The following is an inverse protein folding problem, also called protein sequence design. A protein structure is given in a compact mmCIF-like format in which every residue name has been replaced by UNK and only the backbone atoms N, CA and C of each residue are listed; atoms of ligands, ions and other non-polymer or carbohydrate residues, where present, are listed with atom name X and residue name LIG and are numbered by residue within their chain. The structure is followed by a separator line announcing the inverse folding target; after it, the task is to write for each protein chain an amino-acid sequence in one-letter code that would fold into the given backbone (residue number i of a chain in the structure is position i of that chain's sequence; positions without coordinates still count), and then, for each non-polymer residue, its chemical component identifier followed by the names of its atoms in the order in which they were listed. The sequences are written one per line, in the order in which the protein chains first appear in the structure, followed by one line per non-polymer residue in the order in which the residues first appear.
data_IF_385432013064
#
_entry.id   IF_385432013064
#
_cell.length_a   1.000
_cell.length_b   1.000
_cell.length_c   1.000
_cell.angle_alpha   90.00
_cell.angle_beta   90.00
_cell.angle_gamma   90.00
#
_symmetry.space_group_name_H-M   'P 1'
#
loop_
_entity.id
_entity.type
_entity.pdbx_description
1 polymer ?
#
# COMPACT_ATOMS: atom_id res chain seq x y z
N UNK A 1 28.36 -2.46 -8.43
CA UNK A 1 26.96 -1.47 -9.12
C UNK A 1 25.93 -2.47 -9.56
N UNK A 2 25.62 -2.71 -8.46
CA UNK A 2 24.05 -3.87 -8.61
C UNK A 2 23.18 -3.35 -7.29
N UNK A 3 23.20 -2.18 -6.67
CA UNK A 3 22.73 -0.95 -5.95
C UNK A 3 21.85 -0.25 -6.11
N UNK A 4 22.27 0.55 -7.61
CA UNK A 4 21.24 1.36 -7.87
C UNK A 4 19.91 0.78 -8.44
N UNK A 5 20.03 0.14 -9.08
CA UNK A 5 18.30 -0.21 -9.60
C UNK A 5 17.37 -0.57 -8.73
N UNK A 6 17.78 -1.18 -7.35
CA UNK A 6 16.68 -0.72 -6.28
C UNK A 6 16.16 0.08 -5.37
N UNK A 7 16.66 1.34 -5.55
CA UNK A 7 16.43 2.90 -5.44
C UNK A 7 15.47 3.02 -6.17
N UNK A 8 15.50 2.08 -7.26
CA UNK A 8 14.80 3.15 -8.14
C UNK A 8 13.14 3.43 -8.19
N UNK A 9 12.57 2.31 -7.62
CA UNK A 9 11.07 1.71 -7.32
C UNK A 9 10.49 1.98 -6.24
N UNK A 10 10.39 3.53 -5.47
CA UNK A 10 10.71 4.55 -4.59
C UNK A 10 10.13 5.78 -5.20
N UNK A 11 9.12 5.99 -4.28
CA UNK A 11 9.16 7.66 -5.14
C UNK A 11 8.10 7.62 -6.24
N UNK A 12 7.98 8.81 -6.64
CA UNK A 12 7.25 8.70 -7.75
C UNK A 12 7.87 8.69 -9.19
N UNK A 13 6.84 8.61 -10.30
CA UNK A 13 7.38 7.89 -11.68
C UNK A 13 6.25 7.61 -12.32
N UNK A 14 6.61 7.14 -13.41
CA UNK A 14 5.59 6.77 -14.77
C UNK A 14 4.73 5.97 -13.96
N UNK A 15 3.39 5.82 -14.90
CA UNK A 15 2.36 5.14 -14.16
C UNK A 15 2.04 4.91 -12.43
N UNK A 16 2.77 5.53 -11.71
CA UNK A 16 2.31 5.51 -9.93
C UNK A 16 1.47 7.28 -10.14
N UNK A 17 0.43 6.67 -9.27
CA UNK A 17 -0.57 8.16 -9.59
C UNK A 17 -0.53 8.36 -7.29
N UNK A 18 -0.10 9.19 -7.52
CA UNK A 18 -0.41 9.41 -5.84
C UNK A 18 -1.97 9.60 -5.39
N UNK A 19 -2.11 8.86 -4.73
CA UNK A 19 -3.58 8.72 -3.79
C UNK A 19 -4.37 9.36 -2.66
N UNK A 20 -3.17 8.89 -1.68
CA UNK A 20 -3.57 8.77 -0.14
C UNK A 20 -3.40 10.15 0.55
N UNK A 21 -4.11 10.87 1.32
CA UNK A 21 -4.34 11.99 2.00
C UNK A 21 -3.18 11.72 3.12
N UNK A 22 -3.57 10.25 3.75
CA UNK A 22 -2.55 9.80 4.90
C UNK A 22 -1.97 8.63 5.24
N UNK A 23 -1.43 8.18 6.16
CA UNK A 23 -1.58 6.41 6.40
C UNK A 23 -1.39 6.79 8.00
N UNK A 24 -1.74 5.33 8.72
CA UNK A 24 -1.16 5.36 10.06
C UNK A 24 -1.17 3.77 10.33
N UNK A 25 -0.39 3.45 10.98
CA UNK A 25 0.03 2.69 12.27
C UNK A 25 -0.53 2.44 13.42
N UNK A 26 -1.73 1.93 13.20
CA UNK A 26 -2.77 1.28 14.39
C UNK A 26 -2.22 0.26 15.15
N UNK A 27 -2.16 0.23 16.57
CA UNK A 27 -2.45 -0.77 17.35
C UNK A 27 -4.08 -1.09 18.06
N UNK A 28 -3.97 -1.70 19.43
CA UNK A 28 -5.04 -1.85 20.05
C UNK A 28 -5.96 -0.82 20.42
N UNK A 29 -5.01 0.27 21.07
CA UNK A 29 -5.34 1.32 21.98
C UNK A 29 -5.70 3.05 21.16
N UNK A 30 -4.67 2.78 19.80
CA UNK A 30 -4.31 3.84 19.45
C UNK A 30 -3.78 3.64 17.96
N UNK A 31 -3.73 4.85 16.88
CA UNK A 31 -3.15 4.74 15.67
C UNK A 31 -2.28 6.06 15.71
N UNK A 32 -0.80 5.77 15.49
CA UNK A 32 -0.09 6.79 14.84
C UNK A 32 -0.26 7.29 13.11
N UNK A 33 -0.34 8.46 13.58
CA UNK A 33 0.02 8.68 11.78
C UNK A 33 1.44 9.11 11.44
N UNK A 34 2.16 8.49 10.07
CA UNK A 34 3.32 8.24 9.77
C UNK A 34 3.10 8.89 8.25
N UNK A 35 4.26 9.40 7.74
CA UNK A 35 4.77 10.27 7.05
C UNK A 35 4.78 9.52 5.69
N UNK A 36 4.23 8.94 5.22
CA UNK A 36 4.08 8.07 3.89
C UNK A 36 3.75 8.57 2.91
N UNK A 37 3.82 8.23 1.42
CA UNK A 37 3.76 8.44 0.43
C UNK A 37 3.18 7.55 -0.38
N UNK A 38 1.91 7.44 -0.83
CA UNK A 38 0.94 6.34 -1.65
C UNK A 38 0.35 6.40 -2.96
N UNK A 39 0.92 5.66 -3.56
CA UNK A 39 0.72 5.61 -4.76
C UNK A 39 -0.03 4.71 -5.22
N UNK A 40 -1.18 4.75 -6.16
CA UNK A 40 -1.54 3.72 -7.17
C UNK A 40 -0.70 3.34 -8.39
N UNK A 41 -0.32 1.95 -8.18
CA UNK A 41 1.00 1.59 -8.84
C UNK A 41 0.17 1.05 -10.16
N UNK A 42 0.31 1.37 -11.43
CA UNK A 42 -0.82 0.86 -12.84
C UNK A 42 0.42 -0.15 -13.09
N UNK A 43 -0.23 -1.01 -13.99
CA UNK A 43 0.13 -2.42 -14.58
C UNK A 43 0.63 -1.68 -15.75
N UNK A 44 1.97 -2.78 -15.72
CA UNK A 44 2.37 -2.25 -17.56
C UNK A 44 3.53 -0.81 -17.68
N UNK A 45 3.41 -0.05 -15.86
CA UNK A 45 3.91 1.15 -16.44
C UNK A 45 5.14 0.64 -14.89
N UNK A 46 6.76 1.65 -15.32
CA UNK A 46 7.54 1.24 -13.86
C UNK A 46 7.87 -0.23 -12.98
N UNK A 47 8.11 -1.34 -14.42
CA UNK A 47 8.29 -3.05 -13.98
C UNK A 47 6.74 -3.43 -13.38
N UNK A 48 5.82 -2.40 -13.19
CA UNK A 48 4.42 -3.42 -12.35
C UNK A 48 4.03 -4.35 -13.44
N UNK A 49 4.00 -5.30 -12.67
CA UNK A 49 3.51 -6.75 -13.43
C UNK A 49 1.67 -7.02 -13.28
N UNK A 50 1.42 -6.28 -12.20
CA UNK A 50 -0.17 -6.21 -11.50
C UNK A 50 -0.36 -4.88 -11.17
N UNK A 51 -1.34 -4.40 -11.48
CA UNK A 51 -1.73 -2.97 -10.62
C UNK A 51 -1.96 -3.25 -9.04
N UNK A 52 -1.21 -2.19 -8.09
CA UNK A 52 -1.04 -2.29 -6.60
C UNK A 52 -0.91 -1.01 -6.15
N UNK A 53 -1.18 -1.25 -4.56
CA UNK A 53 -0.90 0.22 -3.79
C UNK A 53 0.64 -0.01 -3.50
N UNK A 54 1.14 0.94 -3.05
CA UNK A 54 2.44 1.41 -3.01
C UNK A 54 1.80 2.27 -1.88
N UNK A 55 2.76 1.86 -0.52
CA UNK A 55 2.89 2.69 0.64
C UNK A 55 4.15 2.75 1.13
N UNK A 56 5.13 4.03 0.70
CA UNK A 56 6.40 4.80 0.74
C UNK A 56 6.67 4.91 2.39
N UNK A 57 7.60 4.34 3.19
CA UNK A 57 8.00 5.02 4.01
C UNK A 57 9.40 4.32 5.19
N UNK A 58 9.93 4.67 5.61
CA UNK A 58 10.90 3.68 6.55
C UNK A 58 10.16 2.73 7.50
N UNK A 59 8.98 2.88 8.25
CA UNK A 59 8.56 2.68 9.14
C UNK A 59 7.62 0.63 8.30
N UNK A 60 7.61 1.42 7.29
CA UNK A 60 6.54 -0.14 6.79
C UNK A 60 7.91 -1.39 6.95
N UNK A 61 9.18 -0.78 6.64
CA UNK A 61 9.65 -1.92 6.50
C UNK A 61 10.57 -2.60 7.73
N UNK A 62 9.99 -1.86 9.25
CA UNK A 62 9.93 -2.49 10.46
C UNK A 62 9.17 -3.46 10.42
N UNK A 63 7.47 -3.41 9.66
CA UNK A 63 6.43 -4.15 9.66
C UNK A 63 6.59 -5.18 8.56
N UNK A 64 7.65 -5.08 7.67
CA UNK A 64 7.63 -6.07 6.30
C UNK A 64 9.09 -5.89 5.48
N UNK A 65 9.73 -7.04 5.36
CA UNK A 65 11.52 -6.59 5.61
C UNK A 65 11.22 -6.76 3.60
N UNK A 66 11.95 -6.04 3.10
CA UNK A 66 12.18 -6.11 1.40
C UNK A 66 12.64 -6.83 0.99
N UNK A 67 11.58 -8.29 0.48
CA UNK A 67 11.92 -9.63 -0.22
C UNK A 67 10.35 -10.26 0.78
N UNK A 68 9.97 -10.12 1.62
CA UNK A 68 9.02 -10.62 2.50
C UNK A 68 7.76 -10.49 2.06
N UNK A 69 6.86 -11.60 2.00
CA UNK A 69 5.84 -11.47 1.76
C UNK A 69 4.59 -11.97 2.40
N UNK A 70 3.38 -11.39 3.02
CA UNK A 70 2.30 -12.58 3.37
C UNK A 70 0.87 -11.90 2.86
N UNK A 71 0.12 -12.81 3.19
CA UNK A 71 -1.75 -12.97 2.60
C UNK A 71 -2.20 -11.99 3.65
N UNK A 72 -2.59 -10.90 3.22
CA UNK A 72 -3.57 -10.33 4.71
C UNK A 72 -4.92 -10.23 4.35
N UNK A 73 -5.92 -10.01 5.42
CA UNK A 73 -7.11 -9.28 4.96
C UNK A 73 -6.95 -7.59 4.94
N UNK A 74 -7.76 -7.48 3.70
CA UNK A 74 -7.81 -5.88 3.53
C UNK A 74 -9.74 -5.60 3.91
N UNK A 75 -10.00 -4.23 3.57
CA UNK A 75 -10.90 -3.99 3.96
C UNK A 75 -11.03 -2.33 3.44
N UNK A 76 -12.26 -2.36 2.61
CA UNK A 76 -12.15 -0.57 2.62
C UNK A 76 -13.52 -0.06 3.19
N UNK A 77 -13.53 0.77 4.02
CA UNK A 77 -14.69 1.81 5.29
C UNK A 77 -14.36 3.00 5.23
N UNK A 78 -15.23 3.68 4.91
CA UNK A 78 -15.14 5.45 5.28
C UNK A 78 -13.80 5.71 4.48
N UNK A 79 -13.62 6.01 3.50
CA UNK A 79 -12.63 6.32 2.41
C UNK A 79 -10.96 5.69 2.79
N UNK A 80 -11.03 4.45 3.64
CA UNK A 80 -10.26 3.71 4.12
C UNK A 80 -9.73 2.36 3.99
N UNK A 81 -8.64 2.08 3.13
CA UNK A 81 -7.98 0.94 2.93
C UNK A 81 -7.35 0.87 4.09
N UNK A 82 -7.83 -0.50 4.90
CA UNK A 82 -7.93 -1.29 6.09
C UNK A 82 -6.78 -2.33 6.01
N UNK A 83 -5.60 -2.44 6.09
CA UNK A 83 -4.60 -3.70 6.45
C UNK A 83 -4.11 -4.54 7.51
N UNK A 84 -4.82 -5.70 7.50
CA UNK A 84 -4.69 -6.48 8.83
C UNK A 84 -3.79 -7.41 8.75
N UNK A 85 -2.56 -7.20 9.95
CA UNK A 85 -1.57 -7.46 10.03
C UNK A 85 -1.83 -9.04 10.52
N UNK A 86 -0.96 -10.41 9.90
CA UNK A 86 -1.57 -11.62 10.26
C UNK A 86 -0.86 -11.70 12.20
N UNK A 87 0.63 -11.13 12.31
CA UNK A 87 1.25 -10.77 13.89
C UNK A 87 1.24 -9.53 13.67
N UNK A 88 1.24 -9.13 15.13
CA UNK A 88 1.67 -7.92 15.98
C UNK A 88 2.67 -7.84 16.00
N UNK A 89 3.40 -6.55 15.38
CA UNK A 89 4.93 -6.16 15.12
C UNK A 89 4.82 -5.24 15.96
N UNK A 90 5.89 -4.93 16.96
CA UNK A 90 6.25 -3.95 17.85
C UNK A 90 7.40 -3.26 16.85
N UNK A 91 6.96 -1.47 17.06
CA UNK A 91 7.75 -0.69 16.65
C UNK A 91 7.96 0.25 17.81
N UNK A 92 9.64 -0.36 18.13
CA UNK A 92 10.13 0.61 19.13
C UNK A 92 10.21 2.01 19.10
N UNK A 93 10.66 2.26 17.77
CA UNK A 93 10.68 3.95 17.57
C UNK A 93 9.58 4.96 17.43
N UNK A 94 8.11 4.13 17.76
CA UNK A 94 6.75 4.62 18.04
C UNK A 94 6.08 3.89 19.72
N UNK A 95 7.21 3.34 20.00
CA UNK A 95 6.47 2.40 21.18
C UNK A 95 5.32 2.06 20.77
N UNK A 96 4.78 1.74 20.05
CA UNK A 96 3.38 0.89 19.62
C UNK A 96 3.72 -1.08 19.01
N UNK A 97 3.07 -1.80 19.54
CA UNK A 97 2.52 -2.60 19.10
C UNK A 97 1.25 -2.84 17.94
N UNK A 98 1.81 -2.59 16.57
CA UNK A 98 0.79 -2.65 15.54
C UNK A 98 0.25 -3.80 15.36
N UNK A 99 -0.79 -4.22 14.55
CA UNK A 99 -1.92 -5.03 14.11
C UNK A 99 -2.62 -4.46 12.70
N UNK A 100 -2.47 -3.27 12.50
CA UNK A 100 -3.03 -2.64 10.96
C UNK A 100 -2.58 -1.82 10.54
N UNK A 101 -2.29 -1.98 9.53
CA UNK A 101 -1.82 -0.62 8.43
C UNK A 101 -3.46 0.25 8.05
N UNK A 102 -3.68 1.58 7.72
CA UNK A 102 -4.42 1.93 7.46
C UNK A 102 -3.88 3.38 6.30
N UNK A 103 -4.78 3.50 5.46
CA UNK A 103 -4.39 4.17 4.19
C UNK A 103 -5.94 5.23 3.82
N UNK A 104 -5.94 6.52 4.24
CA UNK A 104 -6.61 7.16 3.59
C UNK A 104 -6.81 7.78 2.43
N UNK A 105 -8.00 7.41 1.55
CA UNK A 105 -7.95 8.07 -0.06
C UNK A 105 -9.58 8.14 -0.31
N UNK A 106 -10.04 9.31 -0.74
CA UNK A 106 -11.29 9.42 -1.02
C UNK A 106 -11.70 8.51 -2.36
N UNK A 107 -10.61 8.26 -3.20
CA UNK A 107 -10.91 7.19 -4.72
C UNK A 107 -10.75 5.84 -3.76
N UNK A 108 -11.14 5.65 -2.52
CA UNK A 108 -11.47 4.15 -1.72
C UNK A 108 -13.28 4.31 -1.38
N UNK A 109 -13.64 5.75 -1.57
CA UNK A 109 -15.17 5.19 -1.85
C UNK A 109 -15.59 4.39 -3.01
N UNK A 110 -14.85 4.32 -4.10
CA UNK A 110 -15.57 3.41 -5.33
C UNK A 110 -15.49 1.60 -4.72
N UNK A 111 -14.93 1.72 -3.95
CA UNK A 111 -14.33 0.15 -2.98
C UNK A 111 -14.83 0.18 -1.94
N UNK A 112 -15.76 1.58 -1.16
CA UNK A 112 -16.74 1.30 0.11
C UNK A 112 -17.34 -0.43 0.26
N UNK A 113 -17.38 -0.59 1.34
CA UNK A 113 -18.02 -1.88 1.85
C UNK A 113 -17.10 -3.09 1.66
N UNK A 114 -16.40 -3.18 0.48
CA UNK A 114 -15.55 -4.46 -0.36
C UNK A 114 -14.86 -4.77 0.53
N UNK A 115 -14.21 -6.23 0.57
CA UNK A 115 -13.39 -6.35 1.81
C UNK A 115 -12.50 -6.98 1.02
N UNK A 116 -11.68 -7.85 0.78
CA UNK A 116 -10.38 -9.16 0.20
C UNK A 116 -9.40 -9.67 0.97
N UNK A 117 -8.80 -10.97 0.38
CA UNK A 117 -7.73 -11.21 0.45
C UNK A 117 -6.91 -10.40 0.25
N UNK A 118 -5.12 -9.49 0.36
CA UNK A 118 -4.27 -9.21 -0.15
C UNK A 118 -3.13 -9.48 -0.02
N UNK A 119 -2.02 -10.06 -1.22
CA UNK A 119 -0.99 -9.79 -0.47
C UNK A 119 0.01 -8.52 -0.55
N UNK A 120 0.67 -8.44 1.12
CA UNK A 120 1.37 -7.39 1.35
C UNK A 120 2.94 -7.89 0.84
N UNK A 121 3.78 -7.31 0.30
CA UNK A 121 5.03 -7.16 -0.10
C UNK A 121 5.64 -6.15 0.48
N UNK A 122 6.92 -6.54 1.21
CA UNK A 122 8.41 -5.48 1.57
C UNK A 122 8.58 -5.39 0.06
N UNK A 123 8.96 -3.78 0.05
CA UNK A 123 9.87 -3.23 -0.94
C UNK A 123 11.04 -2.17 0.06
N UNK A 124 11.92 -2.41 -0.62
CA UNK A 124 13.06 -1.11 -0.11
C UNK A 124 12.24 0.04 -0.28
N UNK A 125 12.50 0.80 1.08
CA UNK A 125 11.86 2.50 1.89
C UNK A 125 9.82 1.76 1.41
N UNK A 126 9.22 0.49 1.56
CA UNK A 126 8.22 0.91 1.98
C UNK A 126 7.46 -0.64 1.62
N UNK A 127 5.82 -1.27 1.28
CA UNK A 127 5.51 -2.27 1.36
C UNK A 127 4.73 -1.83 0.14
N UNK A 128 4.13 -2.93 -0.70
CA UNK A 128 2.86 -2.80 -1.84
C UNK A 128 2.05 -4.13 -0.97
N UNK A 129 0.82 -3.87 -1.63
CA UNK A 129 -0.40 -4.09 -1.26
C UNK A 129 -1.05 -4.76 -3.01
N UNK A 130 -0.88 -5.78 -2.90
CA UNK A 130 -1.59 -6.26 -4.24
C UNK A 130 -2.82 -7.13 -3.80
N UNK A 131 -3.72 -6.97 -4.75
CA UNK A 131 -5.34 -7.49 -4.48
C UNK A 131 -5.27 -8.16 -5.24
N UNK A 132 -6.68 -8.99 -5.20
CA UNK A 132 -7.56 -9.91 -5.92
C UNK A 132 -7.95 -8.92 -7.46
N UNK A 133 -8.53 -9.85 -8.58
CA UNK A 133 -9.01 -9.02 -9.87
C UNK A 133 -9.84 -8.07 -9.50
N UNK A 134 -10.97 -8.67 -8.93
CA UNK A 134 -12.16 -7.95 -8.98
C UNK A 134 -11.59 -6.20 -8.36
N UNK A 135 -10.79 -6.24 -7.03
CA UNK A 135 -10.35 -4.55 -6.91
C UNK A 135 -9.68 -4.60 -7.77
N UNK A 136 -8.33 -4.84 -8.05
CA UNK A 136 -7.98 -4.49 -9.52
C UNK A 136 -8.30 -3.80 -10.25
N UNK A 137 -9.63 -4.53 -10.83
CA UNK A 137 -10.24 -4.05 -12.13
C UNK A 137 -11.15 -2.51 -12.36
N UNK A 138 -11.17 -2.25 -10.26
CA UNK A 138 -12.04 -0.98 -10.36
C UNK A 138 -11.28 -0.27 -9.81
N UNK A 139 -9.68 -0.72 -9.69
CA UNK A 139 -8.40 0.46 -9.57
C UNK A 139 -8.66 1.02 -10.68
N UNK A 140 -7.89 0.10 -11.76
CA UNK A 140 -7.73 -0.11 -13.51
C UNK A 140 -8.83 1.25 -14.02
N UNK A 141 -10.03 1.30 -13.71
CA UNK A 141 -10.77 2.20 -13.93
C UNK A 141 -10.81 3.29 -13.69
N UNK A 142 -10.61 3.61 -12.30
CA UNK A 142 -9.90 4.73 -11.39
C UNK A 142 -8.61 5.65 -11.81
N UNK A 143 -7.66 4.66 -12.62
CA UNK A 143 -6.23 4.58 -13.21
C UNK A 143 -6.91 5.61 -14.35
N UNK A 144 -7.79 4.84 -15.10
CA UNK A 144 -8.00 5.24 -16.72
C UNK A 144 -8.40 6.77 -16.59
N UNK A 145 -9.41 6.97 -15.26
CA UNK A 145 -9.85 8.58 -15.43
C UNK A 145 -9.42 9.18 -15.28
N UNK A 146 -8.09 8.83 -14.59
CA UNK A 146 -7.02 9.98 -14.27
C UNK A 146 -6.07 9.63 -15.46
N UNK A 147 -6.12 9.68 -16.60
CA UNK A 147 -5.10 9.23 -17.67
C UNK A 147 -4.30 8.32 -18.01
N UNK A 148 -4.17 7.57 -17.04
CA UNK A 148 -3.17 6.57 -16.74
C UNK A 148 -3.98 5.24 -16.92
N UNK A 149 -3.06 4.33 -18.11
CA UNK A 149 -3.85 3.11 -18.93
C UNK A 149 -3.06 2.04 -18.74
N UNK A 150 -3.57 1.16 -18.19
CA UNK A 150 -3.07 -0.35 -17.88
C UNK A 150 -2.60 -0.79 -19.40
N UNK A 151 -1.13 -1.24 -19.13
CA UNK A 151 -0.57 -2.15 -20.91
C UNK A 151 -0.06 -3.24 -20.83
#
# INVERSE_FOLDING_TARGET
MLLSGLLELTGPGPGKIKIADSASLCGKARCIEVACEVYLHVKGWSLARVTHIDVECPEMNSILKPGEGVYVRAAFRNCTLRIFLRRRVYLPSLGIVVNEIRVRSDLFNTLENRSSWAYLGGKVGGVFVGFRKEIITELEKVAKSMGVEPR
#
